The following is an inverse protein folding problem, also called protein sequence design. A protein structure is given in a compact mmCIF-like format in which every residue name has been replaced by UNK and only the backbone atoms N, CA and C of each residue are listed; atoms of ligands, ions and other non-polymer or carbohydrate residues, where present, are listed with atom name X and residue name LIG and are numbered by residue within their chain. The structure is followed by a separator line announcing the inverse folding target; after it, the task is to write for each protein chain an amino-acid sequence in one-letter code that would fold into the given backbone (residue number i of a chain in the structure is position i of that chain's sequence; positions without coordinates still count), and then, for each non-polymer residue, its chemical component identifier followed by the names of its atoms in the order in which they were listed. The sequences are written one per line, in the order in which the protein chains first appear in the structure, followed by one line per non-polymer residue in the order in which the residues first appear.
data_IF_332307725134
#
_entry.id   IF_332307725134
#
_cell.length_a   1.000
_cell.length_b   1.000
_cell.length_c   1.000
_cell.angle_alpha   90.00
_cell.angle_beta   90.00
_cell.angle_gamma   90.00
#
_symmetry.space_group_name_H-M   'P 1'
#
loop_
_entity.id
_entity.type
_entity.pdbx_description
1 polymer ?
#
# COMPACT_ATOMS: atom_id res chain seq x y z
N UNK A 1 21.35 2.65 2.51
CA UNK A 1 19.99 1.75 2.70
C UNK A 1 20.53 0.54 2.84
N UNK A 2 20.07 -0.57 3.89
CA UNK A 2 20.81 -1.93 4.21
C UNK A 2 19.59 -2.97 3.50
N UNK A 3 19.61 -3.89 2.43
CA UNK A 3 18.88 -4.95 2.07
C UNK A 3 17.87 -5.41 3.15
N UNK A 4 18.10 -5.53 4.31
CA UNK A 4 17.21 -6.18 5.15
C UNK A 4 16.03 -4.77 5.84
N UNK A 5 16.97 -3.79 5.68
CA UNK A 5 15.78 -2.45 5.89
C UNK A 5 15.24 -2.48 4.65
N UNK A 6 15.03 -2.61 3.62
CA UNK A 6 14.49 -2.48 2.26
C UNK A 6 13.31 -3.18 2.59
N UNK A 7 13.80 -4.71 2.60
CA UNK A 7 13.13 -5.64 2.72
C UNK A 7 11.58 -5.04 4.02
N UNK A 8 12.00 -4.53 4.86
CA UNK A 8 10.89 -4.41 6.17
C UNK A 8 9.73 -3.29 5.38
N UNK A 9 10.75 -2.00 4.92
CA UNK A 9 9.88 -1.04 4.42
C UNK A 9 8.57 -1.26 3.23
N UNK A 10 9.83 -2.35 2.29
CA UNK A 10 8.44 -3.33 1.34
C UNK A 10 7.67 -3.93 1.92
N UNK A 11 7.69 -4.97 2.84
CA UNK A 11 6.99 -5.58 3.40
C UNK A 11 5.43 -4.78 4.16
N UNK A 12 5.85 -3.44 5.14
CA UNK A 12 4.40 -2.57 5.40
C UNK A 12 4.31 -2.23 4.69
N UNK A 13 5.08 -1.65 3.38
CA UNK A 13 3.99 -0.98 2.37
C UNK A 13 2.74 -2.05 1.61
N UNK A 14 3.66 -3.06 1.35
CA UNK A 14 2.71 -3.87 0.32
C UNK A 14 1.52 -4.31 1.11
N UNK A 15 1.76 -4.82 2.50
CA UNK A 15 0.47 -5.23 3.53
C UNK A 15 -0.43 -4.53 3.93
N UNK A 16 -0.32 -2.94 3.80
CA UNK A 16 -0.91 -2.17 4.33
C UNK A 16 -1.53 -2.31 2.89
N UNK A 17 -1.07 -1.64 1.43
CA UNK A 17 -1.55 -1.32 0.73
C UNK A 17 -2.70 -2.60 -0.44
N UNK A 18 -2.31 -3.71 0.33
CA UNK A 18 -3.09 -4.95 -0.19
C UNK A 18 -4.32 -4.90 0.58
N UNK A 19 -3.99 -4.69 2.13
CA UNK A 19 -4.96 -4.60 3.30
C UNK A 19 -5.93 -3.11 2.71
N UNK A 20 -5.53 -2.68 1.94
CA UNK A 20 -6.47 -1.44 1.97
C UNK A 20 -7.45 -1.71 0.40
N UNK A 21 -6.87 -2.63 -0.43
CA UNK A 21 -7.30 -2.95 -1.57
C UNK A 21 -8.40 -3.81 -1.07
N UNK A 22 -8.07 -4.91 -0.35
CA UNK A 22 -8.42 -5.86 0.47
C UNK A 22 -10.18 -5.66 0.86
N UNK A 23 -9.68 -4.22 1.82
CA UNK A 23 -10.92 -3.80 2.56
C UNK A 23 -11.65 -3.09 1.20
N UNK A 24 -11.55 -2.58 0.02
CA UNK A 24 -12.28 -1.80 -0.80
C UNK A 24 -13.27 -3.42 -1.68
N UNK A 25 -12.80 -4.15 -2.03
CA UNK A 25 -13.60 -5.83 -2.20
C UNK A 25 -14.59 -6.26 -1.09
N UNK A 26 -14.27 -6.35 0.06
CA UNK A 26 -15.32 -6.87 0.89
C UNK A 26 -16.36 -5.73 1.31
N UNK A 27 -16.32 -4.30 0.73
CA UNK A 27 -17.12 -3.28 1.07
C UNK A 27 -17.42 -3.13 2.60
N UNK A 28 -16.51 -3.55 3.52
CA UNK A 28 -17.21 -3.38 4.77
C UNK A 28 -16.08 -2.95 5.43
N UNK A 29 -15.84 -2.27 6.73
CA UNK A 29 -15.27 -1.94 8.02
C UNK A 29 -14.98 -3.54 8.78
N UNK A 30 -15.20 -4.71 8.10
CA UNK A 30 -15.43 -5.77 8.87
C UNK A 30 -14.09 -6.06 9.40
N UNK A 31 -13.34 -6.67 10.15
CA UNK A 31 -12.17 -6.84 10.34
C UNK A 31 -11.37 -8.05 9.93
N UNK A 32 -12.19 -9.35 10.13
CA UNK A 32 -11.65 -10.77 9.86
C UNK A 32 -11.21 -11.37 8.12
N UNK A 33 -11.81 -10.62 7.31
CA UNK A 33 -11.54 -11.89 6.12
C UNK A 33 -10.74 -10.86 5.05
N UNK A 34 -10.33 -9.40 5.61
CA UNK A 34 -9.01 -9.20 4.48
C UNK A 34 -8.33 -9.81 3.86
N UNK A 35 -7.49 -10.78 4.63
CA UNK A 35 -6.45 -12.03 4.16
C UNK A 35 -7.53 -12.95 3.28
N UNK A 36 -8.69 -12.86 3.20
CA UNK A 36 -9.34 -13.76 2.22
C UNK A 36 -9.66 -13.01 1.20
N UNK A 37 -9.79 -11.93 0.83
CA UNK A 37 -10.20 -11.15 -0.07
C UNK A 37 -9.46 -11.43 -1.16
N UNK A 38 -9.82 -11.89 -2.87
CA UNK A 38 -9.10 -12.07 -3.71
C UNK A 38 -8.08 -10.61 -4.14
N UNK A 39 -8.59 -9.66 -3.89
CA UNK A 39 -7.53 -8.38 -4.00
C UNK A 39 -6.39 -8.05 -2.98
N UNK A 40 -6.78 -8.93 -2.20
CA UNK A 40 -5.39 -8.65 -1.20
C UNK A 40 -4.34 -9.92 -1.60
N UNK A 41 -4.87 -10.72 -2.05
CA UNK A 41 -4.31 -12.08 -2.01
C UNK A 41 -3.18 -12.21 -3.64
N UNK A 42 -4.03 -11.41 -4.69
CA UNK A 42 -3.61 -10.78 -5.38
C UNK A 42 -2.66 -9.80 -5.84
N UNK A 43 -3.06 -8.65 -4.52
CA UNK A 43 -2.52 -7.75 -4.94
C UNK A 43 -1.04 -8.00 -3.77
N UNK A 44 -0.96 -8.47 -3.02
CA UNK A 44 0.24 -9.02 -1.99
C UNK A 44 1.58 -8.98 -2.87
N UNK A 45 1.75 -9.40 -3.53
CA UNK A 45 3.30 -9.82 -3.79
C UNK A 45 3.31 -8.87 -4.95
N UNK A 46 2.37 -8.17 -6.12
CA UNK A 46 2.85 -6.62 -6.59
C UNK A 46 2.85 -5.62 -5.62
N UNK A 47 2.23 -5.61 -4.53
CA UNK A 47 2.24 -4.31 -3.48
C UNK A 47 3.66 -4.51 -3.07
N UNK A 48 4.50 -5.37 -2.43
CA UNK A 48 5.34 -5.87 -1.82
C UNK A 48 7.06 -5.48 -2.91
N UNK A 49 6.49 -5.71 -4.31
CA UNK A 49 7.66 -5.37 -5.27
C UNK A 49 7.67 -4.18 -5.06
N UNK A 50 6.21 -3.47 -5.56
CA UNK A 50 6.04 -1.86 -5.89
C UNK A 50 7.22 -1.03 -4.45
N UNK A 51 6.56 -1.68 -3.15
CA UNK A 51 7.31 -1.49 -2.09
C UNK A 51 8.65 -1.00 -2.47
N UNK A 52 9.50 -2.60 -2.64
CA UNK A 52 11.04 -2.57 -2.68
C UNK A 52 11.65 -1.57 -3.24
N UNK A 53 10.77 -1.37 -4.53
CA UNK A 53 11.65 -0.25 -5.56
C UNK A 53 10.95 1.10 -5.07
N UNK A 54 9.72 1.29 -4.59
CA UNK A 54 9.68 2.29 -3.83
C UNK A 54 10.49 3.04 -2.89
N UNK A 55 10.81 1.88 -1.68
CA UNK A 55 11.69 2.21 -0.58
C UNK A 55 12.42 3.22 -0.22
N UNK A 56 13.60 3.40 -1.49
CA UNK A 56 14.75 4.08 -1.55
C UNK A 56 14.13 5.62 -1.49
N UNK A 57 12.94 6.28 -1.77
CA UNK A 57 12.32 7.12 -1.81
C UNK A 57 11.68 7.80 -0.12
N UNK A 58 11.69 6.78 0.55
CA UNK A 58 11.38 7.10 1.85
C UNK A 58 12.51 7.40 2.69
N UNK A 59 12.15 8.38 3.59
CA UNK A 59 12.74 9.16 4.19
C UNK A 59 13.56 10.79 3.88
N UNK A 60 13.10 10.76 2.60
CA UNK A 60 13.73 12.38 1.85
C UNK A 60 12.60 13.32 1.81
N UNK A 61 11.78 13.06 2.62
CA UNK A 61 10.55 14.38 2.88
C UNK A 61 8.91 13.54 2.87
N UNK A 62 8.28 14.42 3.40
CA UNK A 62 6.86 14.22 3.52
C UNK A 62 6.28 14.10 1.76
N UNK A 63 6.23 14.98 1.17
CA UNK A 63 5.56 14.78 0.02
C UNK A 63 6.57 13.57 -0.81
N UNK A 64 7.30 13.59 -0.73
CA UNK A 64 7.95 12.34 -2.06
C UNK A 64 7.35 10.84 -1.03
N UNK A 65 7.29 10.77 0.15
CA UNK A 65 6.76 9.54 0.89
C UNK A 65 5.04 9.73 0.46
N UNK A 66 4.51 10.85 0.15
CA UNK A 66 3.48 10.41 -0.14
C UNK A 66 2.90 10.38 -1.45
N UNK A 67 3.65 10.94 -2.44
CA UNK A 67 3.76 10.59 -4.05
C UNK A 67 4.56 8.94 -4.34
N UNK A 68 4.86 8.82 -3.45
CA UNK A 68 6.06 7.21 -3.30
C UNK A 68 4.73 6.11 -3.18
N UNK A 69 3.92 6.58 -2.21
CA UNK A 69 3.09 5.77 -1.86
C UNK A 69 1.39 5.42 -2.20
N UNK A 70 1.10 7.00 -2.91
CA UNK A 70 0.31 6.91 -4.41
C UNK A 70 0.84 6.24 -5.71
N UNK A 71 2.12 6.38 -5.82
CA UNK A 71 2.45 5.45 -6.89
C UNK A 71 2.40 4.09 -7.09
N UNK A 72 2.91 3.27 -5.80
CA UNK A 72 2.78 2.15 -5.21
C UNK A 72 1.17 1.51 -5.21
N UNK A 73 -0.05 2.47 -4.65
CA UNK A 73 -1.12 2.12 -4.73
C UNK A 73 -1.94 2.55 -6.77
N UNK A 74 -1.84 3.25 -7.33
CA UNK A 74 -2.05 3.00 -8.47
C UNK A 74 -1.23 1.87 -9.08
N UNK A 75 -0.03 1.86 -9.12
CA UNK A 75 0.91 0.74 -9.95
C UNK A 75 0.13 -0.92 -9.41
N UNK A 76 -0.75 -1.00 -8.33
CA UNK A 76 -0.91 -2.56 -8.01
C UNK A 76 -2.56 -2.34 -8.06
N UNK A 77 -3.20 -1.32 -8.00
CA UNK A 77 -4.56 -0.91 -8.13
C UNK A 77 -4.87 -0.89 -9.51
N UNK A 78 -4.37 -0.32 -10.02
CA UNK A 78 -4.98 0.24 -11.62
C UNK A 78 -5.26 -1.67 -12.36
N UNK A 79 -4.34 -2.48 -12.72
CA UNK A 79 -3.91 -3.74 -12.79
C UNK A 79 -5.07 -5.09 -11.96
N UNK A 80 -5.47 -4.46 -10.89
CA UNK A 80 -6.62 -5.28 -10.14
C UNK A 80 -7.93 -4.35 -10.27
N UNK A 81 -8.02 -3.46 -10.27
CA UNK A 81 -9.21 -2.79 -11.19
C UNK A 81 -9.71 -3.37 -12.33
N UNK A 82 -8.70 -3.12 -13.58
CA UNK A 82 -9.05 -3.72 -14.49
C UNK A 82 -9.44 -5.60 -14.71
N UNK A 83 -8.60 -6.04 -13.44
CA UNK A 83 -8.69 -7.18 -13.51
C UNK A 83 -10.69 -7.87 -12.50
N UNK A 84 -10.97 -7.15 -11.66
CA UNK A 84 -11.89 -7.08 -10.80
C UNK A 84 -13.12 -6.57 -12.00
N UNK A 85 -12.77 -6.21 -13.38
CA UNK A 85 -14.18 -5.96 -13.88
C UNK A 85 -14.50 -4.18 -13.30
N UNK A 86 -13.98 -3.58 -12.42
CA UNK A 86 -14.16 -2.04 -12.18
C UNK A 86 -13.51 -1.39 -12.78
N UNK A 87 -12.66 -1.16 -13.66
CA UNK A 87 -12.09 -0.10 -14.31
C UNK A 87 -10.57 -0.01 -13.82
N UNK A 88 -10.03 0.39 -14.35
CA UNK A 88 -8.41 1.40 -14.40
C UNK A 88 -8.48 1.72 -13.02
N UNK A 89 -9.28 2.51 -12.73
CA UNK A 89 -9.33 3.70 -11.65
C UNK A 89 -10.66 3.24 -10.07
N UNK A 90 -11.40 2.39 -10.95
CA UNK A 90 -12.46 2.26 -10.14
C UNK A 90 -12.12 1.47 -8.72
N UNK A 91 -11.27 1.19 -8.72
CA UNK A 91 -10.12 0.92 -7.29
C UNK A 91 -10.26 2.00 -6.51
N UNK A 92 -9.38 2.81 -7.14
CA UNK A 92 -8.95 3.93 -6.59
C UNK A 92 -10.03 4.92 -6.31
N UNK A 93 -11.05 4.94 -6.88
CA UNK A 93 -12.20 5.87 -6.82
C UNK A 93 -12.55 5.59 -5.13
N UNK A 94 -12.88 4.33 -5.45
CA UNK A 94 -13.85 3.39 -4.07
C UNK A 94 -13.03 3.36 -2.87
N UNK A 95 -11.58 3.90 -2.56
CA UNK A 95 -10.21 3.77 -1.13
C UNK A 95 -11.47 5.00 -0.49
N UNK A 96 -11.26 6.25 -1.05
CA UNK A 96 -12.36 7.17 -0.27
C UNK A 96 -13.52 7.10 0.82
N UNK A 97 -14.16 6.29 0.08
CA UNK A 97 -15.63 5.58 0.54
C UNK A 97 -15.18 4.53 1.73
N UNK A 98 -14.31 4.46 1.90
CA UNK A 98 -14.12 3.52 3.12
C UNK A 98 -12.75 3.27 4.34
N UNK A 99 -13.05 3.67 5.35
CA UNK A 99 -12.68 4.31 6.70
C UNK A 99 -11.47 3.46 6.46
N UNK A 100 -11.45 2.63 6.99
CA UNK A 100 -10.40 1.58 7.66
C UNK A 100 -9.40 1.30 6.06
N UNK A 101 -9.76 1.40 4.86
CA UNK A 101 -9.13 1.13 3.72
C UNK A 101 -8.22 2.66 3.94
N UNK A 102 -8.62 3.94 4.14
CA UNK A 102 -7.85 5.01 4.31
C UNK A 102 -6.86 4.50 5.32
N UNK A 103 -7.44 4.26 6.85
CA UNK A 103 -6.01 4.04 7.81
C UNK A 103 -5.20 3.45 7.59
N UNK A 104 -5.51 2.33 6.55
CA UNK A 104 -4.29 1.39 5.85
C UNK A 104 -3.82 2.09 5.04
N UNK A 105 -3.79 2.61 4.46
CA UNK A 105 -2.86 3.72 3.17
C UNK A 105 -2.34 4.75 4.13
N UNK A 106 -2.75 5.41 5.30
CA UNK A 106 -1.95 6.39 6.22
C UNK A 106 -1.16 5.56 6.67
N UNK A 107 -1.23 4.33 7.23
CA UNK A 107 -0.34 3.30 8.02
C UNK A 107 0.81 2.88 6.76
N UNK A 108 0.34 2.71 5.82
CA UNK A 108 1.32 2.32 4.27
C UNK A 108 2.32 3.40 3.89
N UNK A 109 2.05 4.62 4.59
CA UNK A 109 2.64 5.66 4.25
C UNK A 109 3.32 6.49 5.67
N UNK A 110 2.40 6.15 6.64
CA UNK A 110 3.32 6.88 8.22
C UNK A 110 4.57 6.00 8.51
N UNK A 111 4.25 4.58 8.46
CA UNK A 111 4.92 3.76 9.69
C UNK A 111 6.12 3.17 8.55
N UNK A 112 6.03 3.14 7.01
CA UNK A 112 7.63 3.16 6.49
C UNK A 112 8.32 4.79 6.70
N UNK A 113 7.53 5.71 6.23
CA UNK A 113 8.62 7.20 6.65
C UNK A 113 8.92 7.46 8.33
N UNK A 114 8.35 6.80 9.17
CA UNK A 114 8.96 6.74 10.10
C UNK A 114 10.22 6.45 10.57
N UNK A 115 10.10 4.86 10.25
CA UNK A 115 11.33 3.99 10.42
C UNK A 115 12.10 4.39 9.36
N UNK A 116 11.79 4.89 7.93
CA UNK A 116 13.35 5.37 7.11
C UNK A 116 14.06 6.92 7.80
N UNK A 117 13.01 7.60 8.19
CA UNK A 117 14.02 9.02 8.74
C UNK A 117 14.35 8.14 10.36
N UNK A 118 13.97 7.51 10.89
CA UNK A 118 14.79 6.76 11.89
C UNK A 118 16.27 6.30 11.49
N UNK A 119 16.29 5.96 10.09
CA UNK A 119 17.41 5.36 10.02
C UNK A 119 18.20 6.18 9.34
N UNK A 120 17.92 7.42 9.14
CA UNK A 120 18.60 8.58 8.28
C UNK A 120 19.51 9.16 9.44
N UNK A 121 18.91 9.14 11.18
CA UNK A 121 19.97 9.92 12.15
C UNK A 121 20.64 8.94 12.34
N UNK A 122 20.90 7.50 12.13
CA UNK A 122 21.53 6.71 12.84
C UNK A 122 22.98 6.57 11.57
#
# INVERSE_FOLDING_TARGET
MTAKHRLVLALLIGVFTASALGRVDLGADTEPSVLNSALFRLGLIPAILAGWVAAPQLGQGWVRAVLTCLAVVLVVAVPLGLYAGRGALGLVLALPQHNLALASLALALVAPQILALRQSRK
#
